data_IF_310752798219
#
_entry.id   IF_310752798219
#
_cell.length_a   1.000
_cell.length_b   1.000
_cell.length_c   1.000
_cell.angle_alpha   90.00
_cell.angle_beta   90.00
_cell.angle_gamma   90.00
#
_symmetry.space_group_name_H-M   'P 1'
#
loop_
_entity.id
_entity.type
_entity.pdbx_description
1 polymer ?
#
# COMPACT_ATOMS: atom_id res chain seq x y z
N UNK A 1 -14.75 13.43 1.76
CA UNK A 1 -14.84 14.40 1.05
C UNK A 1 -14.32 15.08 1.21
N UNK A 2 -13.45 16.17 2.32
CA UNK A 2 -12.87 16.90 2.65
C UNK A 2 -11.42 17.53 1.98
N UNK A 3 -10.42 16.33 1.65
CA UNK A 3 -9.27 16.17 1.47
C UNK A 3 -9.61 16.13 -0.46
N UNK A 4 -10.51 15.13 -1.03
CA UNK A 4 -11.00 15.27 -2.45
C UNK A 4 -11.52 16.59 -2.64
N UNK A 5 -12.12 17.23 -2.35
CA UNK A 5 -12.81 18.39 -2.48
C UNK A 5 -11.39 19.64 -2.41
N UNK A 6 -10.45 19.76 -1.76
CA UNK A 6 -9.22 20.50 -1.71
C UNK A 6 -8.90 20.49 -2.58
N UNK A 7 -8.38 18.91 -3.12
CA UNK A 7 -7.57 18.44 -4.54
C UNK A 7 -7.99 18.99 -5.83
N UNK A 8 -9.23 18.65 -5.74
CA UNK A 8 -9.97 19.91 -6.90
C UNK A 8 -10.24 21.24 -6.92
N UNK A 9 -10.26 21.45 -5.75
CA UNK A 9 -10.14 23.28 -5.40
C UNK A 9 -8.98 23.75 -5.69
N UNK A 10 -7.49 22.68 -5.71
CA UNK A 10 -6.33 23.47 -5.28
C UNK A 10 -5.44 24.76 -6.62
N UNK A 11 -5.53 25.68 -5.49
CA UNK A 11 -5.14 26.34 -7.22
C UNK A 11 -3.79 26.75 -6.18
N UNK A 12 -3.14 26.60 -7.26
CA UNK A 12 -1.34 26.21 -7.94
C UNK A 12 -1.00 27.73 -7.55
N UNK A 13 -1.71 28.88 -7.74
CA UNK A 13 -0.96 30.50 -7.88
C UNK A 13 -0.88 30.67 -6.60
N UNK A 14 -1.79 30.41 -5.70
CA UNK A 14 -1.67 30.09 -3.89
C UNK A 14 -0.77 29.48 -3.42
N UNK A 15 -0.12 28.14 -3.58
CA UNK A 15 0.87 27.91 -3.51
C UNK A 15 1.74 27.37 -3.99
N UNK A 16 2.37 28.43 -5.03
CA UNK A 16 3.86 28.51 -6.15
C UNK A 16 5.06 27.57 -5.22
N UNK A 17 4.78 27.59 -3.93
CA UNK A 17 6.48 26.57 -3.48
C UNK A 17 6.25 25.24 -2.82
N UNK A 18 4.54 24.85 -3.58
CA UNK A 18 4.71 23.31 -3.63
C UNK A 18 4.80 22.40 -4.97
N UNK A 19 6.37 21.43 -5.01
CA UNK A 19 6.51 20.78 -6.18
C UNK A 19 5.96 20.07 -6.40
N UNK A 20 5.38 19.37 -5.52
CA UNK A 20 5.31 17.97 -5.35
C UNK A 20 4.24 17.48 -4.27
N UNK A 21 2.96 16.62 -4.71
CA UNK A 21 2.19 15.94 -3.74
C UNK A 21 2.14 14.59 -3.80
N UNK A 22 2.25 13.72 -2.49
CA UNK A 22 2.22 12.62 -2.67
C UNK A 22 1.15 11.89 -1.58
N UNK A 23 0.26 11.07 -2.29
CA UNK A 23 -0.82 10.81 -1.77
C UNK A 23 -0.99 9.17 -0.84
N UNK A 24 -1.26 9.20 -0.06
CA UNK A 24 -1.68 7.84 0.39
C UNK A 24 -3.28 7.40 0.59
N UNK A 25 -3.54 6.11 -0.38
CA UNK A 25 -4.70 6.01 -0.35
C UNK A 25 -5.01 4.43 -0.45
N UNK A 26 -6.25 3.94 -0.25
CA UNK A 26 -6.11 2.31 -0.70
C UNK A 26 -6.74 2.08 -1.92
N UNK A 27 -6.85 3.15 -2.56
CA UNK A 27 -6.46 2.93 -4.24
C UNK A 27 -8.45 2.44 -4.86
N UNK A 28 -8.89 1.80 -3.76
CA UNK A 28 -10.86 1.79 -3.97
C UNK A 28 -11.27 2.40 -4.47
N UNK A 29 -11.16 3.89 -4.58
CA UNK A 29 -12.01 5.20 -5.24
C UNK A 29 -11.41 5.88 -6.36
N UNK A 30 -9.75 5.42 -6.64
CA UNK A 30 -9.02 5.84 -7.80
C UNK A 30 -9.83 5.58 -9.34
N UNK A 31 -10.29 5.31 -9.84
CA UNK A 31 -11.44 5.80 -10.89
C UNK A 31 -11.00 6.76 -12.02
N UNK A 32 -10.37 6.29 -13.38
CA UNK A 32 -10.60 7.60 -14.03
C UNK A 32 -11.49 8.69 -13.66
N UNK A 33 -12.69 8.64 -13.45
CA UNK A 33 -13.30 9.94 -12.97
C UNK A 33 -12.99 10.50 -12.46
N UNK A 34 -12.57 9.56 -11.17
CA UNK A 34 -12.12 10.53 -9.72
C UNK A 34 -11.06 11.43 -10.30
N UNK A 35 -9.72 10.67 -10.81
CA UNK A 35 -8.31 11.12 -11.09
C UNK A 35 -8.85 12.59 -12.36
N UNK A 36 -9.70 12.34 -13.32
CA UNK A 36 -9.80 13.74 -13.86
C UNK A 36 -10.51 14.32 -13.13
N UNK A 37 -11.18 14.49 -12.10
CA UNK A 37 -11.99 15.37 -11.42
C UNK A 37 -10.44 16.04 -10.84
N UNK A 38 -9.61 15.87 -10.48
CA UNK A 38 -8.42 16.66 -9.92
C UNK A 38 -7.15 17.34 -10.92
N UNK A 39 -7.73 17.02 -12.27
CA UNK A 39 -6.83 17.26 -12.95
C UNK A 39 -5.75 18.74 -12.76
N UNK A 40 -6.25 19.64 -12.27
CA UNK A 40 -5.44 20.82 -12.15
C UNK A 40 -4.43 20.72 -10.77
N UNK A 41 -4.05 19.08 -10.93
CA UNK A 41 -3.13 18.61 -9.71
C UNK A 41 -2.33 18.14 -10.14
N UNK A 42 -2.69 17.04 -11.67
CA UNK A 42 -1.71 16.32 -12.21
C UNK A 42 -0.38 16.15 -12.23
N UNK A 43 0.04 17.34 -12.63
CA UNK A 43 1.45 17.52 -12.99
C UNK A 43 1.97 17.55 -11.33
N UNK A 44 1.22 17.74 -10.14
CA UNK A 44 1.94 17.69 -9.00
C UNK A 44 1.71 16.63 -8.12
N UNK A 45 0.93 15.92 -8.71
CA UNK A 45 1.08 14.15 -8.15
C UNK A 45 2.03 13.16 -8.81
N UNK A 46 2.79 13.54 -8.44
CA UNK A 46 4.12 12.55 -8.53
C UNK A 46 4.70 11.40 -7.97
N UNK A 47 4.02 10.83 -6.73
CA UNK A 47 4.11 9.65 -6.14
C UNK A 47 2.80 9.38 -5.31
N UNK A 48 2.31 8.19 -4.91
CA UNK A 48 1.31 7.70 -4.33
C UNK A 48 1.77 6.45 -3.42
N UNK A 49 0.81 6.29 -2.13
CA UNK A 49 1.09 4.82 -1.93
C UNK A 49 0.05 4.23 -1.75
N UNK A 50 -0.05 3.57 -1.89
CA UNK A 50 -1.84 2.08 -1.57
C UNK A 50 -1.56 1.11 -0.90
N UNK A 51 -2.18 1.21 0.08
CA UNK A 51 -2.37 0.16 1.43
C UNK A 51 -3.13 -1.03 1.03
N UNK A 52 -2.51 -2.22 1.07
CA UNK A 52 -3.78 -3.39 0.33
C UNK A 52 -3.72 -4.06 1.04
N UNK A 53 -1.90 -4.52 2.06
CA UNK A 53 -2.21 -5.78 2.84
C UNK A 53 -2.92 -6.77 2.86
N UNK A 54 -2.66 -7.46 1.49
CA UNK A 54 -2.92 -8.85 1.04
C UNK A 54 -2.36 -8.89 -0.46
N UNK A 55 -2.16 -10.61 -0.20
CA UNK A 55 -1.64 -11.26 -1.50
C UNK A 55 -3.19 -11.61 -2.83
N UNK A 56 -4.42 -11.98 -1.88
CA UNK A 56 -5.31 -12.57 -2.39
C UNK A 56 -6.49 -11.80 -1.91
N UNK A 57 -7.86 -11.96 -2.80
CA UNK A 57 -9.22 -11.46 -2.67
C UNK A 57 -9.76 -11.45 -1.54
N UNK A 58 -9.44 -13.05 -1.24
CA UNK A 58 -10.25 -13.71 0.39
C UNK A 58 -9.69 -13.05 1.17
N UNK A 59 -7.87 -12.21 1.37
CA UNK A 59 -7.57 -12.07 2.43
C UNK A 59 -7.85 -10.39 2.61
N UNK A 60 -7.72 -10.06 1.42
CA UNK A 60 -7.65 -8.96 1.08
C UNK A 60 -9.06 -7.87 1.78
N UNK A 61 -10.22 -8.96 1.43
CA UNK A 61 -11.72 -8.58 1.73
C UNK A 61 -11.51 -8.71 3.19
N UNK A 62 -10.71 -9.42 3.83
CA UNK A 62 -11.24 -9.59 5.51
C UNK A 62 -10.28 -8.83 5.99
N UNK A 63 -9.21 -8.44 6.43
CA UNK A 63 -8.17 -7.43 6.45
C UNK A 63 -8.38 -5.95 5.98
N UNK A 64 -9.47 -5.45 4.88
CA UNK A 64 -9.42 -4.31 4.83
C UNK A 64 -11.15 -4.11 4.80
N UNK A 65 -11.70 -3.34 5.88
CA UNK A 65 -13.10 -3.71 6.00
C UNK A 65 -14.12 -2.38 4.80
N UNK A 66 -15.00 -3.36 4.53
CA UNK A 66 -15.51 -3.28 2.81
C UNK A 66 -14.50 -2.49 1.66
N UNK A 67 -13.36 -3.48 1.58
CA UNK A 67 -12.63 -3.67 0.43
C UNK A 67 -13.33 -4.29 -0.51
N UNK A 68 -12.85 -3.96 -1.49
CA UNK A 68 -13.49 -4.35 -3.05
C UNK A 68 -11.85 -5.35 -3.52
N UNK A 69 -11.80 -5.97 -4.02
CA UNK A 69 -10.39 -6.38 -4.58
C UNK A 69 -10.61 -6.41 -6.31
N UNK A 70 -11.68 -6.65 -6.60
CA UNK A 70 -12.01 -6.32 -8.02
C UNK A 70 -11.94 -5.18 -8.37
N UNK A 71 -12.43 -4.50 -7.62
CA UNK A 71 -12.24 -2.78 -7.49
C UNK A 71 -11.04 -2.09 -7.62
N UNK A 72 -10.18 -2.53 -6.80
CA UNK A 72 -9.10 -2.62 -6.74
C UNK A 72 -8.08 -2.77 -7.33
N UNK A 73 -8.22 -3.84 -7.73
CA UNK A 73 -7.31 -4.89 -9.00
C UNK A 73 -7.59 -3.63 -10.40
N UNK A 74 -8.90 -3.23 -10.96
CA UNK A 74 -8.97 -2.19 -11.80
C UNK A 74 -8.38 -1.16 -11.40
N UNK A 75 -8.46 -1.15 -10.21
CA UNK A 75 -8.27 0.36 -10.35
C UNK A 75 -5.95 0.64 -10.24
N UNK A 76 -5.74 -0.57 -9.81
CA UNK A 76 -4.16 -0.25 -10.16
C UNK A 76 -3.80 -0.30 -11.85
N UNK A 77 -4.88 -1.23 -12.96
CA UNK A 77 -4.71 -1.25 -14.39
C UNK A 77 -4.84 0.47 -14.64
N UNK A 78 -5.55 0.82 -14.00
CA UNK A 78 -5.86 2.20 -14.39
C UNK A 78 -4.74 3.46 -13.95
N UNK A 79 -4.09 2.88 -12.71
CA UNK A 79 -2.93 3.81 -12.01
C UNK A 79 -1.95 3.71 -13.41
N UNK A 80 -2.35 2.60 -13.33
CA UNK A 80 -0.48 2.12 -14.35
C UNK A 80 0.04 2.62 -16.07
N UNK A 81 -1.68 3.30 -16.15
CA UNK A 81 -1.51 4.28 -17.20
C UNK A 81 -1.48 5.82 -17.21
N UNK A 82 -1.30 6.60 -15.61
CA UNK A 82 -1.22 7.89 -15.60
C UNK A 82 0.36 8.09 -15.75
N UNK A 83 0.71 8.64 -16.19
CA UNK A 83 2.31 9.21 -17.00
C UNK A 83 2.83 10.51 -16.44
N UNK A 84 2.11 11.05 -15.21
CA UNK A 84 2.40 11.52 -14.49
C UNK A 84 2.99 11.09 -13.49
N UNK A 85 2.58 9.81 -12.53
CA UNK A 85 3.61 8.98 -11.70
C UNK A 85 4.84 8.55 -11.87
N UNK A 86 5.32 9.15 -11.09
CA UNK A 86 6.75 8.36 -11.23
C UNK A 86 7.19 7.69 -9.89
N UNK A 87 5.98 7.70 -8.99
CA UNK A 87 6.64 6.69 -8.11
C UNK A 87 5.56 6.23 -7.35
N UNK A 88 5.53 4.92 -7.32
CA UNK A 88 4.08 4.02 -6.58
C UNK A 88 4.71 3.12 -5.42
N UNK A 89 4.50 3.49 -4.43
CA UNK A 89 4.50 2.56 -3.32
C UNK A 89 3.26 1.74 -2.67
N UNK A 90 3.46 0.09 -2.47
CA UNK A 90 2.89 -0.78 -2.20
C UNK A 90 2.73 -0.90 -0.99
N UNK A 91 2.21 -0.85 0.13
CA UNK A 91 2.19 -1.16 1.56
C UNK A 91 1.26 -1.99 2.07
N UNK A 92 2.24 -2.94 2.60
CA UNK A 92 1.52 -4.25 3.59
C UNK A 92 1.86 -4.30 5.22
N UNK A 93 0.79 -4.28 6.03
CA UNK A 93 0.66 -4.15 7.33
C UNK A 93 0.87 -5.92 7.66
N UNK A 94 1.93 -5.87 8.09
CA UNK A 94 1.95 -7.96 8.42
C UNK A 94 1.16 -8.10 9.95
N UNK A 95 -0.08 -9.10 9.69
CA UNK A 95 -0.53 -9.49 10.71
C UNK A 95 -0.74 -11.02 10.65
N UNK A 96 -1.53 -11.65 11.56
CA UNK A 96 -1.73 -13.15 11.52
C UNK A 96 -2.49 -13.71 10.49
N UNK A 97 -3.33 -12.41 9.98
CA UNK A 97 -4.54 -13.12 8.08
C UNK A 97 -3.92 -13.10 7.56
N UNK A 98 -2.36 -12.62 7.10
CA UNK A 98 -1.87 -11.99 6.10
C UNK A 98 -0.33 -12.43 5.73
N UNK A 99 0.49 -12.74 6.86
CA UNK A 99 1.31 -12.81 6.82
C UNK A 99 2.17 -14.26 5.83
N UNK A 100 1.56 -14.89 5.64
CA UNK A 100 1.72 -16.29 4.66
C UNK A 100 1.59 -16.01 2.89
N UNK A 101 1.25 -14.75 2.37
CA UNK A 101 0.61 -13.77 1.50
C UNK A 101 1.88 -12.92 0.85
N UNK A 102 3.20 -12.70 1.50
CA UNK A 102 3.85 -12.10 1.08
C UNK A 102 4.38 -11.45 0.09
N UNK A 103 4.73 -13.12 -0.39
CA UNK A 103 5.05 -13.14 -1.75
C UNK A 103 4.12 -12.69 -2.97
N UNK A 104 2.52 -13.18 -2.61
CA UNK A 104 1.90 -12.78 -3.93
C UNK A 104 1.96 -11.32 -3.30
N UNK A 105 1.57 -10.57 -2.78
CA UNK A 105 1.53 -9.33 -2.48
C UNK A 105 2.89 -9.01 -3.33
N UNK A 106 3.93 -8.99 -3.29
CA UNK A 106 5.45 -9.39 -3.90
C UNK A 106 5.27 -8.83 -5.31
N UNK A 107 3.99 -9.94 -5.85
CA UNK A 107 4.12 -9.64 -7.64
C UNK A 107 3.02 -8.97 -7.84
N UNK A 108 2.71 -8.10 -7.05
CA UNK A 108 1.52 -6.85 -7.72
C UNK A 108 2.30 -5.91 -8.28
N UNK A 109 3.61 -5.89 -7.83
CA UNK A 109 4.32 -4.86 -8.78
C UNK A 109 4.33 -5.11 -10.08
N UNK A 110 4.03 -6.17 -10.43
CA UNK A 110 4.18 -6.27 -12.05
C UNK A 110 3.21 -5.92 -12.51
N UNK A 111 1.95 -5.65 -11.85
CA UNK A 111 0.83 -4.87 -12.80
C UNK A 111 1.01 -3.32 -12.87
N UNK A 112 1.94 -2.88 -12.31
CA UNK A 112 2.36 -1.22 -12.34
C UNK A 112 3.78 -1.01 -13.45
N UNK A 113 3.84 -2.04 -14.24
CA UNK A 113 5.38 -1.84 -14.92
C UNK A 113 5.14 -0.77 -15.90
N UNK A 114 4.40 0.62 -16.21
CA UNK A 114 4.52 1.40 -16.84
C UNK A 114 5.01 2.53 -15.96
N UNK A 115 5.05 1.74 -14.77
CA UNK A 115 5.60 3.44 -13.32
C UNK A 115 7.04 3.30 -13.23
N UNK A 116 7.61 4.40 -13.82
CA UNK A 116 9.21 4.38 -13.91
C UNK A 116 10.09 3.44 -12.34
N UNK A 117 9.24 4.02 -11.19
CA UNK A 117 9.54 3.14 -9.64
C UNK A 117 8.52 2.76 -9.04
N UNK A 118 8.65 1.25 -8.93
CA UNK A 118 7.33 0.32 -7.88
C UNK A 118 8.08 -0.17 -6.80
N UNK A 119 7.70 0.38 -5.53
CA UNK A 119 8.68 -0.09 -4.52
C UNK A 119 7.35 -0.68 -3.33
N UNK A 120 7.81 -1.97 -2.87
CA UNK A 120 6.98 -2.33 -1.50
C UNK A 120 7.57 -2.29 -0.40
N UNK A 121 6.56 -2.01 0.57
CA UNK A 121 7.28 -1.92 1.68
C UNK A 121 6.16 -2.41 3.35
N UNK A 122 6.96 -3.37 3.65
CA UNK A 122 6.39 -4.08 4.78
C UNK A 122 6.24 -3.86 6.37
N UNK A 123 5.25 -3.14 6.78
CA UNK A 123 5.56 -2.61 8.31
C UNK A 123 4.66 -4.06 9.07
N UNK A 124 5.17 -3.55 10.31
CA UNK A 124 4.97 -3.96 11.69
C UNK A 124 3.22 -3.86 11.73
N UNK A 125 2.64 -4.23 12.33
CA UNK A 125 0.88 -4.18 12.95
C UNK A 125 1.63 -3.58 13.55
N UNK A 126 1.07 -1.85 14.57
CA UNK A 126 0.71 -1.10 15.55
C UNK A 126 -0.24 -1.00 16.50
N UNK A 127 0.22 -1.01 17.88
CA UNK A 127 -1.03 -1.10 18.59
C UNK A 127 -1.33 1.12 18.96
N UNK A 128 -2.55 1.24 18.14
CA UNK A 128 -2.99 2.06 18.57
C UNK A 128 -3.54 2.74 20.05
N UNK A 129 -3.83 1.72 20.48
CA UNK A 129 -5.01 1.71 21.11
C UNK A 129 -6.10 1.82 21.57
N UNK A 130 -6.30 1.26 19.63
CA UNK A 130 -8.07 1.06 19.17
C UNK A 130 -8.39 -0.76 19.03
N UNK A 131 -7.76 -1.31 18.72
CA UNK A 131 -7.17 -2.56 18.29
C UNK A 131 -7.90 -3.60 19.71
N UNK A 132 -8.67 -4.34 19.81
CA UNK A 132 -9.30 -5.33 21.32
C UNK A 132 -8.28 -6.12 20.76
N UNK A 133 -7.87 -6.89 19.93
CA UNK A 133 -7.49 -7.73 19.65
C UNK A 133 -5.96 -8.27 18.72
N UNK A 134 -4.98 -6.93 18.98
CA UNK A 134 -3.75 -6.50 18.99
C UNK A 134 -2.64 -7.71 18.94
N UNK A 135 -2.53 -8.13 20.27
CA UNK A 135 -1.96 -9.21 20.55
C UNK A 135 -2.02 -10.32 19.49
N UNK A 136 -3.73 -10.81 19.23
CA UNK A 136 -3.65 -11.94 18.93
C UNK A 136 -3.44 -11.66 17.14
N UNK A 137 -3.17 -10.26 16.56
CA UNK A 137 -2.70 -10.17 15.52
C UNK A 137 -1.54 -9.96 14.65
N UNK A 138 -0.87 -9.47 15.80
CA UNK A 138 0.47 -9.23 15.64
C UNK A 138 1.50 -10.37 15.83
N UNK A 139 1.46 -10.81 14.59
CA UNK A 139 2.40 -12.30 14.41
C UNK A 139 4.08 -12.16 14.66
N UNK A 140 4.37 -11.03 14.58
CA UNK A 140 6.27 -10.54 14.48
C UNK A 140 6.31 -10.47 16.35
N UNK A 141 5.33 -10.20 17.19
CA UNK A 141 5.70 -10.66 18.59
C UNK A 141 6.20 -11.96 18.97
N UNK A 142 7.14 -12.28 19.53
CA UNK A 142 7.74 -13.31 19.94
C UNK A 142 6.73 -14.16 20.87
N UNK A 143 6.82 -13.61 21.43
CA UNK A 143 5.01 -14.96 22.28
C UNK A 143 4.00 -14.83 21.49
N UNK A 144 3.58 -14.33 20.25
CA UNK A 144 2.71 -15.14 19.14
C UNK A 144 2.99 -16.47 18.85
N UNK A 145 1.57 -17.24 19.45
CA UNK A 145 1.67 -18.55 18.62
C UNK A 145 1.78 -19.30 17.06
N UNK A 146 2.16 -18.09 16.27
CA UNK A 146 2.45 -18.03 14.80
C UNK A 146 4.15 -17.86 14.46
N UNK A 147 4.53 -17.22 15.50
CA UNK A 147 5.50 -16.77 15.60
C UNK A 147 7.14 -17.20 14.64
N UNK A 148 6.76 -18.81 15.27
CA UNK A 148 7.86 -19.69 14.95
C UNK A 148 7.70 -19.71 12.91
N UNK A 149 6.52 -19.76 12.85
CA UNK A 149 6.02 -19.98 10.95
C UNK A 149 6.10 -18.72 10.81
N UNK A 150 6.17 -17.23 10.86
CA UNK A 150 6.26 -16.44 10.19
C UNK A 150 7.33 -15.94 10.43
N UNK A 151 8.66 -16.40 11.58
CA UNK A 151 9.75 -16.10 11.23
C UNK A 151 10.71 -17.39 9.86
N UNK A 152 9.99 -18.35 10.06
CA UNK A 152 10.15 -19.29 8.71
C UNK A 152 10.54 -18.89 7.83
N UNK A 153 8.65 -18.17 7.42
CA UNK A 153 8.62 -17.53 6.34
C UNK A 153 8.93 -16.48 5.38
N UNK A 154 9.25 -15.63 6.89
CA UNK A 154 9.99 -14.44 6.29
C UNK A 154 11.50 -14.99 5.67
N UNK A 155 12.05 -15.19 6.44
CA UNK A 155 13.85 -15.80 6.41
C UNK A 155 13.74 -16.13 4.63
N UNK A 156 12.47 -17.00 4.21
CA UNK A 156 12.51 -17.27 3.03
C UNK A 156 11.96 -16.36 1.50
N UNK A 157 11.05 -15.47 2.56
CA UNK A 157 10.85 -14.53 1.63
C UNK A 157 12.01 -13.01 1.46
N UNK A 158 13.11 -13.10 2.21
CA UNK A 158 14.29 -12.43 1.90
C UNK A 158 15.48 -12.77 1.37
N UNK A 159 15.02 -14.15 0.80
CA UNK A 159 15.96 -14.66 -0.02
C UNK A 159 15.52 -14.06 -1.49
N UNK A 160 14.19 -13.98 -1.80
CA UNK A 160 13.36 -13.77 -3.46
C UNK A 160 13.67 -12.69 -3.20
N UNK A 161 13.46 -11.61 -2.60
CA UNK A 161 12.78 -10.14 -2.59
C UNK A 161 13.97 -9.13 -3.27
N UNK A 162 13.85 -8.10 -4.02
CA UNK A 162 14.77 -7.29 -3.89
C UNK A 162 15.10 -6.11 -3.05
N UNK A 163 16.18 -6.06 -2.50
CA UNK A 163 16.21 -4.77 -1.67
C UNK A 163 16.12 -3.53 -1.88
N UNK A 164 16.63 -3.30 -3.09
CA UNK A 164 16.25 -1.90 -3.36
C UNK A 164 15.06 -1.51 -3.88
N UNK A 165 14.28 -2.24 -4.28
CA UNK A 165 12.83 -2.16 -4.67
C UNK A 165 11.52 -2.73 -3.32
N UNK A 166 12.15 -3.28 -2.01
CA UNK A 166 11.49 -3.58 -1.09
C UNK A 166 11.98 -3.21 0.31
N UNK A 167 11.24 -2.75 0.99
CA UNK A 167 12.04 -1.95 2.18
C UNK A 167 10.85 -2.96 3.70
N UNK A 168 11.01 -2.77 4.58
CA UNK A 168 10.46 -3.02 6.32
C UNK A 168 11.35 -2.41 7.18
N UNK A 169 10.20 -2.53 8.11
CA UNK A 169 10.35 -1.89 9.63
C UNK A 169 10.52 -2.95 10.45
N UNK A 170 10.81 -4.46 10.17
CA UNK A 170 11.27 -5.05 10.81
C UNK A 170 12.34 -5.22 12.26
N UNK A 171 13.27 -3.83 12.06
CA UNK A 171 14.37 -4.55 12.76
C UNK A 171 14.31 -4.84 14.10
N UNK A 172 15.14 -5.42 14.37
CA UNK A 172 14.94 -6.39 16.14
C UNK A 172 14.02 -7.07 16.09
N UNK A 173 13.33 -7.55 15.16
CA UNK A 173 11.83 -8.53 15.59
C UNK A 173 12.72 -10.01 15.06
N UNK A 174 13.63 -9.94 14.03
CA UNK A 174 14.10 -11.10 13.66
C UNK A 174 15.23 -11.54 13.49
#
# INVERSE_FOLDING_TARGET
PFFRNFLQTFDKSKYKNIGMIHLHTNATLWTEQMWESMSNVHDLVKSIEISIDAGTKKTYEKVRRNGDWDMLMKNLEYINTIKTLENVKLSFVIQDDNYKEMELFENLKHKLNNIPRVRTHYYKLLDWGVMKNFEEKAVWKSNHKNFAEFKSIWKNFEKIINTETTTHNLVGVL
#
